data_IF_288377819876
#
_entry.id   IF_288377819876
#
_cell.length_a   1.000
_cell.length_b   1.000
_cell.length_c   1.000
_cell.angle_alpha   90.00
_cell.angle_beta   90.00
_cell.angle_gamma   90.00
#
_symmetry.space_group_name_H-M   'P 1'
#
loop_
_entity.id
_entity.type
_entity.pdbx_description
1 polymer ?
#
# COMPACT_ATOMS: atom_id res chain seq x y z
N UNK A 1 4.68 -45.96 -42.61
CA UNK A 1 6.03 -44.72 -42.71
C UNK A 1 5.72 -44.41 -41.02
N UNK A 2 7.36 -44.66 -40.47
CA UNK A 2 7.29 -44.16 -38.83
C UNK A 2 7.41 -42.66 -38.58
N UNK A 3 7.13 -41.95 -37.47
CA UNK A 3 7.49 -41.26 -36.43
C UNK A 3 8.30 -39.88 -37.17
N UNK A 4 7.61 -38.59 -36.69
CA UNK A 4 8.01 -37.46 -35.95
C UNK A 4 7.41 -36.84 -34.98
N UNK A 5 8.20 -36.55 -33.97
CA UNK A 5 7.82 -36.00 -32.61
C UNK A 5 7.29 -34.97 -32.75
N UNK A 6 7.25 -34.00 -31.46
CA UNK A 6 7.81 -33.05 -30.63
C UNK A 6 6.60 -31.91 -30.57
N UNK A 7 5.98 -31.94 -29.43
CA UNK A 7 5.80 -30.19 -28.50
C UNK A 7 7.17 -28.92 -28.28
N UNK A 8 7.12 -28.39 -28.55
CA UNK A 8 7.66 -27.21 -27.52
C UNK A 8 6.32 -27.17 -27.02
N UNK A 9 7.11 -26.49 -25.70
CA UNK A 9 6.07 -25.77 -24.96
C UNK A 9 6.00 -24.48 -24.63
N UNK A 10 5.82 -23.69 -25.73
CA UNK A 10 5.39 -22.10 -25.14
C UNK A 10 5.86 -21.91 -23.79
N UNK A 11 6.15 -21.61 -22.76
CA UNK A 11 6.54 -20.79 -21.86
C UNK A 11 6.19 -18.98 -22.17
N UNK A 12 4.98 -18.89 -21.59
CA UNK A 12 4.83 -16.90 -22.09
C UNK A 12 4.28 -16.22 -20.86
N UNK A 13 4.77 -16.03 -19.92
CA UNK A 13 4.95 -15.29 -18.89
C UNK A 13 3.76 -13.99 -19.29
N UNK A 14 2.63 -14.20 -18.86
CA UNK A 14 1.49 -13.57 -19.09
C UNK A 14 1.97 -13.09 -17.90
N UNK A 15 2.72 -11.90 -18.01
CA UNK A 15 2.57 -10.86 -16.72
C UNK A 15 1.28 -10.23 -16.42
N UNK A 16 0.68 -9.89 -15.52
CA UNK A 16 -0.11 -9.08 -15.39
C UNK A 16 -1.04 -8.28 -15.89
N UNK A 17 -1.62 -9.20 -17.35
CA UNK A 17 -2.40 -8.70 -18.35
C UNK A 17 -3.69 -8.63 -18.13
N UNK A 18 -4.53 -8.24 -16.82
CA UNK A 18 -5.70 -7.72 -16.03
C UNK A 18 -5.50 -7.04 -15.69
N UNK A 19 -5.54 -5.29 -16.35
CA UNK A 19 -5.65 -4.32 -15.53
C UNK A 19 -7.42 -4.43 -14.20
N UNK A 20 -7.00 -5.30 -13.84
CA UNK A 20 -7.99 -5.48 -13.07
C UNK A 20 -7.92 -4.19 -11.84
N UNK A 21 -8.89 -3.49 -11.88
CA UNK A 21 -8.95 -2.10 -10.82
C UNK A 21 -9.10 -2.33 -9.88
N UNK A 22 -7.84 -1.79 -9.33
CA UNK A 22 -7.59 -2.44 -7.83
C UNK A 22 -8.44 -1.50 -6.75
N UNK A 23 -9.45 -2.29 -6.17
CA UNK A 23 -10.19 -1.86 -4.97
C UNK A 23 -9.53 -1.06 -3.95
N UNK A 24 -10.08 -0.39 -3.30
CA UNK A 24 -9.17 0.41 -2.33
C UNK A 24 -8.57 -0.56 -1.58
N UNK A 25 -9.05 -1.22 -1.23
CA UNK A 25 -8.65 -2.28 0.16
C UNK A 25 -7.47 -2.84 -0.34
N UNK A 26 -7.00 -3.27 -2.28
CA UNK A 26 -6.02 -3.63 -3.13
C UNK A 26 -4.99 -2.81 -2.59
N UNK A 27 -5.35 -1.35 -2.35
CA UNK A 27 -4.52 -0.50 -2.84
C UNK A 27 -3.83 -0.34 -1.35
N UNK A 28 -4.52 -0.01 -0.55
CA UNK A 28 -4.06 -0.20 1.00
C UNK A 28 -3.44 -1.49 1.49
N UNK A 29 -3.58 -2.43 0.77
CA UNK A 29 -2.74 -3.52 1.47
C UNK A 29 -1.44 -3.95 1.05
N UNK A 30 -1.24 -3.68 -0.41
CA UNK A 30 -0.11 -3.50 -1.08
C UNK A 30 0.92 -2.13 -0.52
N UNK A 31 0.27 -0.72 -0.29
CA UNK A 31 0.81 -0.22 0.35
C UNK A 31 1.64 -0.60 2.13
N UNK A 32 0.53 -1.10 2.46
CA UNK A 32 0.49 -1.95 3.98
C UNK A 32 2.21 -3.00 3.52
N UNK A 33 2.00 -3.37 2.37
CA UNK A 33 3.31 -4.71 2.67
C UNK A 33 4.55 -3.84 1.95
N UNK A 34 4.37 -2.73 1.25
CA UNK A 34 5.75 -2.26 0.74
C UNK A 34 6.14 -1.41 1.76
N UNK A 35 5.44 -0.85 2.89
CA UNK A 35 5.91 -0.67 4.71
C UNK A 35 6.82 -1.32 5.24
N UNK A 36 5.95 -2.84 5.27
CA UNK A 36 6.10 -3.34 6.00
C UNK A 36 7.87 -4.18 5.19
N UNK A 37 8.77 -3.65 5.09
CA UNK A 37 10.04 -4.36 5.10
C UNK A 37 10.96 -5.26 5.58
N UNK A 38 10.41 -5.35 7.09
CA UNK A 38 10.82 -6.15 8.24
C UNK A 38 9.61 -8.04 8.03
N UNK A 39 8.45 -7.76 7.42
CA UNK A 39 7.85 -8.64 7.49
C UNK A 39 6.90 -8.95 8.37
N UNK A 40 7.05 -8.12 9.41
CA UNK A 40 5.94 -8.33 11.22
C UNK A 40 5.15 -8.17 11.13
N UNK A 41 4.28 -7.64 9.97
CA UNK A 41 2.94 -7.17 9.96
C UNK A 41 2.72 -6.26 11.13
N UNK A 42 3.81 -5.66 11.63
CA UNK A 42 3.41 -4.04 11.98
C UNK A 42 4.52 -3.07 11.35
N UNK A 43 4.08 -1.72 11.37
CA UNK A 43 4.72 -0.77 10.31
C UNK A 43 4.93 0.41 11.62
N UNK A 44 6.07 1.26 11.45
CA UNK A 44 6.49 2.33 12.38
C UNK A 44 5.29 3.76 11.36
N UNK A 45 4.79 4.37 12.34
CA UNK A 45 4.10 5.31 11.41
C UNK A 45 4.58 6.26 10.70
N UNK A 46 5.87 6.58 11.26
CA UNK A 46 7.17 7.54 10.33
C UNK A 46 6.91 6.97 9.30
N UNK A 47 7.33 5.63 9.27
CA UNK A 47 7.89 4.81 7.70
C UNK A 47 6.39 4.60 6.53
N UNK A 48 5.32 4.56 7.43
CA UNK A 48 3.98 4.96 6.19
C UNK A 48 3.43 6.23 5.71
N UNK A 49 4.02 7.52 6.91
CA UNK A 49 3.76 8.36 6.21
C UNK A 49 5.19 9.22 5.30
N UNK A 50 6.37 8.53 5.41
CA UNK A 50 7.61 9.09 4.84
C UNK A 50 6.53 8.58 3.42
N UNK A 51 6.50 6.60 3.43
CA UNK A 51 6.82 6.30 1.83
C UNK A 51 5.07 6.81 1.32
N UNK A 52 4.09 7.99 1.83
CA UNK A 52 2.99 8.42 1.59
C UNK A 52 3.38 9.42 0.61
N UNK A 53 4.95 10.05 1.85
CA UNK A 53 4.97 11.37 0.92
C UNK A 53 6.11 11.33 -0.12
N UNK A 54 6.64 9.98 -0.64
CA UNK A 54 7.77 9.88 -1.42
C UNK A 54 6.77 9.46 -2.94
N UNK A 55 5.48 9.14 -2.58
CA UNK A 55 4.80 8.46 -3.57
C UNK A 55 3.95 9.82 -4.36
N UNK A 56 3.70 10.69 -3.55
CA UNK A 56 2.49 11.79 -3.81
C UNK A 56 2.95 13.25 -3.47
N UNK A 57 4.17 13.37 -3.11
CA UNK A 57 4.96 14.99 -3.06
C UNK A 57 4.13 15.34 -1.91
N UNK A 58 3.14 15.18 -1.42
CA UNK A 58 2.68 16.00 0.03
C UNK A 58 3.70 16.34 0.89
N UNK A 59 3.43 17.24 1.24
CA UNK A 59 4.80 17.21 2.79
C UNK A 59 4.10 16.74 4.11
N UNK A 60 5.06 15.72 4.74
CA UNK A 60 4.83 15.51 6.43
C UNK A 60 4.32 16.10 7.46
N UNK A 61 4.43 17.50 7.33
CA UNK A 61 4.77 18.50 8.45
C UNK A 61 3.22 19.36 8.60
N UNK A 62 2.55 19.45 7.37
CA UNK A 62 1.57 19.63 6.98
C UNK A 62 0.46 19.56 6.11
N UNK A 63 -0.68 20.30 6.33
CA UNK A 63 -1.95 19.25 5.42
C UNK A 63 -2.26 17.70 5.78
N UNK A 64 -2.52 17.36 4.44
CA UNK A 64 -3.29 16.15 4.69
C UNK A 64 -2.37 14.98 5.32
N UNK A 65 -0.99 14.42 4.68
CA UNK A 65 -0.08 13.77 5.57
C UNK A 65 0.66 14.00 6.74
N UNK A 66 0.23 15.15 7.25
CA UNK A 66 0.13 15.62 9.03
C UNK A 66 -0.76 14.87 9.37
N UNK A 67 -2.07 15.12 8.75
CA UNK A 67 -3.07 14.76 9.16
C UNK A 67 -3.44 13.20 9.39
N UNK A 68 -2.65 12.57 8.75
CA UNK A 68 -2.91 10.99 8.30
C UNK A 68 -1.75 10.61 9.91
N UNK A 69 -0.57 11.55 9.80
CA UNK A 69 0.43 11.20 11.15
C UNK A 69 -0.29 11.12 12.39
N UNK A 70 -1.17 12.43 12.89
CA UNK A 70 -1.66 12.68 13.98
C UNK A 70 -2.65 11.21 14.22
N UNK A 71 -3.53 11.01 12.70
CA UNK A 71 -4.67 9.54 12.94
C UNK A 71 -3.83 8.43 13.07
N UNK A 72 -2.56 8.11 12.88
CA UNK A 72 -1.86 6.91 13.11
C UNK A 72 -1.28 6.78 14.51
N UNK A 73 -0.48 8.12 15.01
CA UNK A 73 0.25 8.34 15.89
C UNK A 73 -0.06 9.57 16.47
N UNK A 74 -0.80 9.57 17.31
CA UNK A 74 -1.75 10.99 18.02
C UNK A 74 -0.64 11.46 18.85
N UNK A 75 0.32 10.88 19.87
CA UNK A 75 1.09 11.36 20.36
C UNK A 75 2.66 11.43 20.13
N UNK A 76 3.23 11.03 18.79
CA UNK A 76 4.22 10.93 18.15
C UNK A 76 5.44 10.26 18.56
N UNK A 77 4.82 8.69 19.32
CA UNK A 77 5.61 8.52 19.56
C UNK A 77 6.23 6.90 18.89
N UNK A 78 5.95 7.55 17.83
CA UNK A 78 6.55 6.60 16.12
C UNK A 78 5.94 5.24 16.66
N UNK A 79 5.03 4.58 16.71
CA UNK A 79 4.18 3.52 17.39
C UNK A 79 3.85 2.65 16.43
N UNK A 80 4.65 1.08 16.38
CA UNK A 80 4.36 0.30 15.26
C UNK A 80 2.81 -0.45 14.65
N UNK A 81 1.93 0.36 13.87
CA UNK A 81 0.74 -0.12 13.76
C UNK A 81 0.60 -1.06 13.01
N UNK A 82 -0.05 -2.55 13.15
CA UNK A 82 -1.16 -3.33 12.58
C UNK A 82 -1.47 -3.13 11.51
N UNK A 83 -2.00 -4.27 10.66
CA UNK A 83 -2.62 -3.97 9.01
C UNK A 83 -3.91 -3.17 9.46
N UNK A 84 -4.27 -3.71 10.23
CA UNK A 84 -6.24 -3.51 10.57
C UNK A 84 -6.24 -2.28 10.99
N UNK A 85 -5.61 -1.82 12.02
CA UNK A 85 -5.11 -0.66 12.29
C UNK A 85 -4.79 0.23 11.03
N UNK A 86 -3.98 0.12 10.48
CA UNK A 86 -3.68 1.09 9.37
C UNK A 86 -5.32 1.48 8.54
N UNK A 87 -5.49 -0.28 7.82
CA UNK A 87 -6.80 -0.44 7.25
C UNK A 87 -7.89 0.89 7.78
N UNK A 88 -7.93 0.56 8.81
CA UNK A 88 -9.32 1.52 9.64
C UNK A 88 -9.21 3.29 9.66
N UNK A 89 -7.34 3.38 9.78
CA UNK A 89 -7.16 4.96 10.07
C UNK A 89 -7.62 5.55 8.64
N UNK A 90 -6.89 4.43 7.38
CA UNK A 90 -6.42 5.21 6.11
C UNK A 90 -7.42 5.19 5.15
N UNK A 91 -8.67 4.29 5.57
CA UNK A 91 -10.02 4.45 5.38
C UNK A 91 -10.77 5.71 5.66
N UNK A 92 -10.78 5.71 7.28
CA UNK A 92 -11.49 7.02 7.99
C UNK A 92 -10.64 8.27 7.40
N UNK A 93 -9.57 8.44 7.10
CA UNK A 93 -8.49 9.53 6.58
C UNK A 93 -8.79 10.10 5.08
N UNK A 94 -8.87 8.79 4.63
CA UNK A 94 -9.62 9.22 2.49
C UNK A 94 -11.28 9.58 2.55
N UNK A 95 -11.81 9.13 3.53
CA UNK A 95 -13.29 9.66 3.76
C UNK A 95 -13.37 11.45 4.40
N UNK A 96 -12.07 11.89 5.37
CA UNK A 96 -12.11 13.56 5.56
C UNK A 96 -11.53 14.08 4.45
N UNK A 97 -10.60 13.56 3.58
CA UNK A 97 -9.80 13.98 2.52
C UNK A 97 -11.07 14.44 1.49
N UNK A 98 -11.96 13.66 1.23
CA UNK A 98 -13.07 13.78 0.38
C UNK A 98 -13.97 14.73 0.75
N UNK A 99 -14.20 15.54 2.35
CA UNK A 99 -14.64 16.33 2.28
C UNK A 99 -14.41 17.92 2.61
N UNK A 100 -12.57 17.65 3.03
CA UNK A 100 -11.64 18.88 3.05
C UNK A 100 -11.71 19.41 1.37
N UNK A 101 -12.33 19.23 0.65
CA UNK A 101 -12.63 19.73 -0.83
C UNK A 101 -13.68 20.67 -1.20
#
# INVERSE_FOLDING_TARGET
TGSFESCPSEDSVDGCEEIGICSEEDVLNITFKVCDTEGTGKVPASVIVQYLHDMTGQSTEHGRLHSLHNMLDPERRDISIDRQSFHSTMKRWIVKCSQDG
#
